data_IF_752396763871
#
_entry.id   IF_752396763871
#
_cell.length_a   1.000
_cell.length_b   1.000
_cell.length_c   1.000
_cell.angle_alpha   90.00
_cell.angle_beta   90.00
_cell.angle_gamma   90.00
#
_symmetry.space_group_name_H-M   'P 1'
#
loop_
_entity.id
_entity.type
_entity.pdbx_description
1 polymer ?
#
# COMPACT_ATOMS: atom_id res chain seq x y z
N UNK A 1 -4.90 4.78 10.93
CA UNK A 1 -4.84 3.53 9.84
C UNK A 1 -4.24 4.55 8.49
N UNK A 2 -3.32 4.31 7.81
CA UNK A 2 -3.06 4.88 6.60
C UNK A 2 -3.10 3.81 5.43
N UNK A 3 -4.38 4.63 4.60
CA UNK A 3 -4.66 4.26 3.36
C UNK A 3 -4.31 4.74 2.31
N UNK A 4 -2.82 3.43 1.19
CA UNK A 4 -1.89 4.08 0.11
C UNK A 4 -2.73 3.56 -0.88
N UNK A 5 -3.17 4.45 -2.19
CA UNK A 5 -3.25 4.26 -3.31
C UNK A 5 -2.35 4.21 -4.05
N UNK A 6 -1.79 3.25 -4.92
CA UNK A 6 -0.64 3.27 -5.93
C UNK A 6 -1.48 3.15 -7.43
N UNK A 7 -1.40 4.71 -7.67
CA UNK A 7 -1.94 4.43 -9.39
C UNK A 7 -1.18 3.66 -10.49
N UNK A 8 0.57 3.73 -9.99
CA UNK A 8 1.83 2.93 -10.96
C UNK A 8 1.46 1.69 -11.44
N UNK A 9 1.88 1.14 -12.23
CA UNK A 9 1.71 0.07 -12.44
C UNK A 9 2.66 -1.30 -11.81
N UNK A 10 3.68 -0.44 -11.15
CA UNK A 10 4.40 -0.96 -10.86
C UNK A 10 5.08 -0.48 -9.33
N UNK A 11 4.98 -1.36 -8.33
CA UNK A 11 5.33 -1.04 -7.02
C UNK A 11 6.37 -1.94 -6.41
N UNK A 12 7.61 -0.68 -6.52
CA UNK A 12 9.14 -0.97 -5.57
C UNK A 12 9.15 -1.09 -4.64
N UNK A 13 9.86 -1.58 -4.01
CA UNK A 13 10.40 -1.37 -2.72
C UNK A 13 11.01 0.01 -2.20
N UNK A 14 11.46 1.05 -3.19
CA UNK A 14 11.42 2.02 -3.12
C UNK A 14 10.62 2.89 -2.44
N UNK A 15 9.54 2.93 -2.92
CA UNK A 15 8.49 4.02 -3.20
C UNK A 15 7.71 3.05 -1.58
N UNK A 16 7.64 1.91 -1.52
CA UNK A 16 7.06 1.16 0.01
C UNK A 16 7.75 1.48 1.39
N UNK A 17 9.23 1.60 1.02
CA UNK A 17 9.91 2.30 2.39
C UNK A 17 9.61 3.74 2.43
N UNK A 18 9.66 4.64 1.72
CA UNK A 18 9.05 5.92 1.65
C UNK A 18 7.80 6.05 2.67
N UNK A 19 6.63 5.20 2.02
CA UNK A 19 4.61 5.20 3.24
C UNK A 19 5.67 4.37 4.00
N UNK A 20 6.30 3.66 4.68
CA UNK A 20 6.79 3.06 6.06
C UNK A 20 7.53 4.11 6.72
N UNK A 21 8.47 4.79 6.17
CA UNK A 21 9.36 5.93 7.08
C UNK A 21 8.25 6.79 7.57
N UNK A 22 6.59 7.01 6.95
CA UNK A 22 5.80 7.68 7.05
C UNK A 22 5.11 7.53 8.34
N UNK A 23 4.47 6.43 7.84
CA UNK A 23 4.34 5.50 8.74
C UNK A 23 4.41 5.75 10.43
N UNK A 24 6.13 5.43 9.99
CA UNK A 24 6.87 5.40 11.98
C UNK A 24 6.56 6.71 12.39
N UNK A 25 6.86 8.03 11.42
CA UNK A 25 7.28 8.96 11.81
C UNK A 25 6.01 9.60 12.73
N UNK A 26 4.75 9.19 11.80
CA UNK A 26 3.23 9.56 12.47
C UNK A 26 2.84 8.72 13.48
N UNK A 27 3.89 7.62 14.03
CA UNK A 27 3.43 6.27 14.82
C UNK A 27 2.02 5.22 14.27
N UNK A 28 2.15 5.45 13.06
CA UNK A 28 0.85 4.93 12.60
C UNK A 28 1.32 3.42 12.50
N UNK A 29 0.67 2.59 13.55
CA UNK A 29 1.29 0.50 13.14
C UNK A 29 0.38 -0.25 11.83
N UNK A 30 -1.03 0.73 11.21
CA UNK A 30 -1.61 0.13 10.24
C UNK A 30 -1.73 0.59 9.06
N UNK A 31 -1.04 -0.15 8.41
CA UNK A 31 -1.58 0.71 6.51
C UNK A 31 -2.50 -0.49 6.23
N UNK A 32 -3.04 0.45 4.99
CA UNK A 32 -3.33 -0.82 3.59
C UNK A 32 -2.80 -0.16 2.20
N UNK A 33 -2.53 -1.23 1.82
CA UNK A 33 -1.71 -0.65 0.67
C UNK A 33 -2.87 -0.87 -0.68
N UNK A 34 -3.13 -0.20 -1.67
CA UNK A 34 -4.09 -0.59 -2.16
C UNK A 34 -3.62 -0.46 -3.70
N UNK A 35 -3.25 -1.68 -4.77
CA UNK A 35 -2.55 -1.76 -6.02
C UNK A 35 -3.46 -2.17 -7.17
N UNK A 36 -2.91 -1.87 -8.29
CA UNK A 36 -4.33 -2.22 -9.24
C UNK A 36 -3.55 -3.40 -10.00
N UNK A 37 -1.90 -3.53 -9.85
CA UNK A 37 -1.29 -4.44 -10.41
C UNK A 37 -0.96 -5.40 -9.11
N UNK A 38 -0.13 -6.86 -9.66
CA UNK A 38 0.54 -7.51 -9.13
C UNK A 38 1.89 -6.92 -8.54
N UNK A 39 1.83 -7.41 -7.11
CA UNK A 39 3.26 -6.98 -6.95
C UNK A 39 4.34 -7.78 -7.05
N UNK A 40 5.54 -7.08 -7.26
CA UNK A 40 7.27 -8.34 -7.74
C UNK A 40 7.37 -9.06 -6.26
N UNK A 41 7.74 -9.98 -6.82
CA UNK A 41 8.73 -11.32 -5.83
C UNK A 41 9.52 -10.25 -5.00
N UNK A 42 10.27 -9.44 -4.86
CA UNK A 42 11.14 -8.48 -3.59
C UNK A 42 9.92 -7.74 -3.18
N UNK A 43 8.83 -7.46 -3.60
CA UNK A 43 7.66 -6.51 -2.78
C UNK A 43 7.15 -7.11 -1.70
N UNK A 44 6.65 -8.14 -2.37
CA UNK A 44 5.92 -9.09 -1.22
C UNK A 44 7.07 -9.80 -0.21
N UNK A 45 8.03 -10.11 -0.39
CA UNK A 45 9.29 -10.83 0.17
C UNK A 45 9.26 -9.12 1.50
N UNK A 46 9.69 -7.74 0.98
CA UNK A 46 9.60 -6.80 1.89
C UNK A 46 8.82 -6.97 2.48
N UNK A 47 7.15 -6.66 2.28
CA UNK A 47 5.67 -6.37 2.92
C UNK A 47 5.68 -7.62 3.82
N UNK A 48 6.14 -8.99 3.80
CA UNK A 48 6.47 -9.98 4.77
C UNK A 48 7.16 -9.62 6.01
N UNK A 49 8.60 -9.12 5.27
CA UNK A 49 9.37 -8.69 6.31
C UNK A 49 8.92 -7.41 7.36
N UNK A 50 8.04 -6.64 6.73
CA UNK A 50 7.81 -5.39 7.48
C UNK A 50 7.07 -6.04 8.22
N UNK A 51 5.56 -6.84 8.38
CA UNK A 51 4.55 -7.54 8.86
C UNK A 51 4.81 -8.11 10.22
N UNK A 52 6.01 -7.79 10.45
CA UNK A 52 6.75 -8.12 11.84
C UNK A 52 6.85 -7.26 13.07
N UNK A 53 6.72 -5.97 12.44
CA UNK A 53 6.81 -4.58 13.33
C UNK A 53 5.66 -4.29 13.05
N UNK A 54 5.26 -3.94 12.00
CA UNK A 54 3.65 -2.97 11.25
C UNK A 54 3.30 -4.06 10.95
N UNK A 55 1.80 -3.87 10.55
CA UNK A 55 0.71 -4.11 10.47
C UNK A 55 0.11 -3.73 8.64
N UNK A 56 0.66 -4.32 7.74
CA UNK A 56 -0.01 -3.94 6.07
C UNK A 56 -0.71 -4.43 5.82
N UNK A 57 -1.54 -4.62 5.53
CA UNK A 57 -2.37 -5.34 4.51
C UNK A 57 -2.09 -4.72 2.78
N UNK A 58 -2.31 -5.75 1.70
CA UNK A 58 -2.30 -5.21 0.64
C UNK A 58 -3.81 -5.29 0.01
N UNK A 59 -4.65 -4.54 -0.72
CA UNK A 59 -5.69 -4.90 -1.69
C UNK A 59 -5.13 -4.83 -3.30
N UNK A 60 -6.12 -5.88 -3.68
CA UNK A 60 -5.63 -5.99 -5.43
C UNK A 60 -7.35 -5.43 -5.64
N UNK A 61 -7.06 -4.35 -6.29
CA UNK A 61 -8.21 -3.65 -6.92
C UNK A 61 -8.54 -3.80 -8.52
N UNK A 62 -9.39 -3.81 -8.96
CA UNK A 62 -9.76 -4.07 -10.25
C UNK A 62 -9.67 -2.64 -10.85
N UNK A 63 -9.53 -2.08 -12.39
CA UNK A 63 -9.21 -1.04 -12.52
C UNK A 63 -10.86 -0.74 -12.48
N UNK A 64 -11.55 -0.78 -12.94
CA UNK A 64 -13.21 -0.87 -12.75
C UNK A 64 -13.65 -0.18 -11.72
N UNK A 65 -13.07 -1.20 -10.34
CA UNK A 65 -13.94 -0.30 -9.05
C UNK A 65 -12.59 0.82 -8.15
N UNK A 66 -11.40 0.82 -8.84
CA UNK A 66 -10.87 1.95 -8.38
C UNK A 66 -11.17 3.67 -8.94
N UNK A 67 -11.60 3.67 -9.77
CA UNK A 67 -12.24 5.20 -9.92
C UNK A 67 -13.47 5.14 -8.82
N UNK A 68 -14.71 4.29 -8.59
CA UNK A 68 -15.38 4.38 -7.81
C UNK A 68 -14.93 4.56 -6.35
N UNK A 69 -13.63 3.72 -5.86
CA UNK A 69 -13.55 3.78 -4.39
C UNK A 69 -12.59 5.61 -4.28
N UNK A 70 -12.11 6.08 -5.30
CA UNK A 70 -11.27 6.58 -5.43
C UNK A 70 -12.35 8.32 -5.08
N UNK A 71 -13.69 8.09 -5.99
CA UNK A 71 -14.42 9.10 -5.69
C UNK A 71 -15.13 9.21 -4.44
N UNK A 72 -15.28 7.89 -4.01
CA UNK A 72 -16.27 8.25 -2.86
C UNK A 72 -15.26 8.20 -1.34
N UNK A 73 -13.86 8.29 -0.77
CA UNK A 73 -13.44 8.67 0.17
C UNK A 73 -12.96 9.95 -0.31
N UNK A 74 -12.93 10.40 -1.13
CA UNK A 74 -12.22 11.69 -1.36
C UNK A 74 -14.03 13.04 -1.60
N UNK A 75 -14.85 12.43 -0.83
CA UNK A 75 -16.23 13.70 -0.96
C UNK A 75 -16.45 13.69 0.30
#
# INVERSE_FOLDING_TARGET
>A
IFVFFIGEAKVGVKIMRAYAERMRSENVLRGILVVREQLTPSSKQWIHDFNVKFHMEVFRVSSTVFPFLFGAIVL
#
